data_IF_705333692291
#
_entry.id   IF_705333692291
#
_cell.length_a   1.000
_cell.length_b   1.000
_cell.length_c   1.000
_cell.angle_alpha   90.00
_cell.angle_beta   90.00
_cell.angle_gamma   90.00
#
_symmetry.space_group_name_H-M   'P 1'
#
loop_
_entity.id
_entity.type
_entity.pdbx_description
1 polymer ?
#
# COMPACT_ATOMS: atom_id res chain seq x y z
N UNK A 1 15.36 -25.15 24.98
CA UNK A 1 14.76 -24.35 24.91
C UNK A 1 15.15 -23.49 23.40
N UNK A 2 16.62 -23.00 23.77
CA UNK A 2 17.45 -22.68 23.06
C UNK A 2 17.59 -23.55 21.23
N UNK A 3 17.44 -24.90 21.35
CA UNK A 3 17.85 -25.64 20.26
C UNK A 3 16.32 -25.42 19.19
N UNK A 4 15.43 -25.62 19.66
CA UNK A 4 13.83 -25.38 19.20
C UNK A 4 13.85 -24.08 18.34
N UNK A 5 14.37 -23.03 19.10
CA UNK A 5 14.39 -21.65 19.05
C UNK A 5 15.28 -21.06 17.46
N UNK A 6 16.12 -22.09 17.60
CA UNK A 6 17.01 -21.89 16.77
C UNK A 6 16.91 -22.80 15.69
N UNK A 7 16.15 -24.05 15.73
CA UNK A 7 15.51 -24.59 14.58
C UNK A 7 14.54 -24.16 14.07
N UNK A 8 14.08 -23.34 14.74
CA UNK A 8 12.52 -21.81 14.32
C UNK A 8 13.08 -21.02 13.27
N UNK A 9 13.95 -20.99 13.11
CA UNK A 9 15.03 -20.02 12.09
C UNK A 9 15.89 -20.78 11.27
N UNK A 10 15.55 -22.21 10.88
CA UNK A 10 16.79 -22.15 9.82
C UNK A 10 15.67 -23.35 9.04
N UNK A 11 16.26 -23.09 7.75
CA UNK A 11 15.19 -23.81 6.84
C UNK A 11 14.96 -25.11 7.03
N UNK A 12 15.80 -26.38 7.65
CA UNK A 12 15.21 -27.54 8.15
C UNK A 12 13.80 -27.42 8.85
N UNK A 13 13.77 -26.66 9.36
CA UNK A 13 12.26 -26.43 10.64
C UNK A 13 11.50 -25.51 9.55
N UNK A 14 11.54 -25.38 8.64
CA UNK A 14 10.22 -24.29 8.15
C UNK A 14 9.93 -24.90 7.16
N UNK A 15 10.01 -26.21 5.97
CA UNK A 15 9.62 -27.26 5.10
C UNK A 15 9.55 -28.33 6.09
N UNK A 16 8.75 -29.56 5.67
CA UNK A 16 8.68 -30.54 5.85
C UNK A 16 9.43 -31.45 4.70
N UNK A 17 10.30 -32.25 5.27
CA UNK A 17 11.13 -33.31 4.19
C UNK A 17 10.57 -33.90 2.80
N UNK A 18 9.08 -34.24 3.12
CA UNK A 18 8.43 -34.78 2.13
C UNK A 18 8.10 -33.66 1.10
N UNK A 19 8.17 -32.26 0.89
CA UNK A 19 7.82 -31.31 0.64
C UNK A 19 8.84 -30.53 -0.28
N UNK A 20 10.11 -31.04 0.21
CA UNK A 20 11.42 -30.88 -0.24
C UNK A 20 11.58 -31.33 -1.68
N UNK A 21 11.56 -30.00 -2.92
CA UNK A 21 11.91 -30.64 -4.59
C UNK A 21 12.89 -30.52 -5.10
N UNK A 22 14.37 -30.06 -4.31
CA UNK A 22 15.70 -29.87 -4.82
C UNK A 22 16.75 -29.65 -3.50
N UNK A 23 17.79 -28.82 -3.94
CA UNK A 23 18.36 -28.48 -2.90
C UNK A 23 18.23 -26.70 -2.43
N UNK A 24 18.30 -26.97 -0.82
CA UNK A 24 17.73 -25.72 -0.03
C UNK A 24 18.77 -24.62 0.13
N UNK A 25 18.41 -23.53 -0.02
CA UNK A 25 20.12 -22.46 0.27
C UNK A 25 20.03 -22.03 1.84
N UNK A 26 21.21 -22.30 2.31
CA UNK A 26 21.54 -22.10 3.77
C UNK A 26 20.62 -20.64 4.00
N UNK A 27 19.98 -20.89 5.43
CA UNK A 27 19.00 -20.34 6.26
C UNK A 27 19.83 -18.58 6.10
N UNK A 28 21.12 -18.40 6.02
CA UNK A 28 21.53 -17.21 6.20
C UNK A 28 21.65 -16.06 4.73
N UNK A 29 22.03 -17.43 3.52
CA UNK A 29 21.65 -16.52 2.10
C UNK A 29 19.97 -16.58 1.71
N UNK A 30 18.98 -17.37 2.36
CA UNK A 30 17.43 -17.14 2.38
C UNK A 30 17.25 -15.84 2.90
N UNK A 31 17.59 -15.29 4.31
CA UNK A 31 17.62 -14.54 4.66
C UNK A 31 18.39 -12.90 3.74
N UNK A 32 19.16 -12.99 3.67
CA UNK A 32 19.97 -12.39 3.10
C UNK A 32 19.24 -11.97 2.23
N UNK A 33 19.09 -12.47 0.54
CA UNK A 33 18.12 -12.30 -0.36
C UNK A 33 16.77 -11.76 -0.26
N UNK A 34 16.08 -12.11 0.80
CA UNK A 34 14.56 -11.33 1.35
C UNK A 34 14.77 -10.21 1.80
N UNK A 35 15.95 -9.90 2.78
CA UNK A 35 15.94 -8.50 3.32
C UNK A 35 16.60 -7.38 1.87
N UNK A 36 17.12 -8.00 1.12
CA UNK A 36 17.99 -7.23 0.20
C UNK A 36 16.80 -7.04 -0.88
N UNK A 37 16.22 -7.40 -0.93
CA UNK A 37 14.68 -7.13 -1.57
C UNK A 37 13.65 -6.77 -0.60
N UNK A 38 13.47 -6.50 0.34
CA UNK A 38 12.71 -6.21 1.04
C UNK A 38 12.79 -4.90 1.84
N UNK A 39 14.35 -4.59 2.06
CA UNK A 39 14.83 -3.09 2.77
C UNK A 39 14.19 -1.79 1.75
N UNK A 40 14.52 -1.89 0.54
CA UNK A 40 14.11 -1.12 -0.05
C UNK A 40 12.89 -0.65 -0.71
N UNK A 41 12.01 -1.92 -0.74
CA UNK A 41 10.74 -1.44 -0.78
C UNK A 41 9.83 -0.78 0.51
N UNK A 42 10.40 -1.25 1.22
CA UNK A 42 10.13 -0.91 3.29
C UNK A 42 10.67 0.24 3.01
N UNK A 43 11.52 1.18 2.89
CA UNK A 43 12.38 2.36 2.62
C UNK A 43 11.37 3.25 1.82
N UNK A 44 11.07 2.52 0.68
CA UNK A 44 10.44 3.56 0.12
C UNK A 44 8.97 3.85 0.22
N UNK A 45 8.04 2.53 1.11
CA UNK A 45 6.84 3.04 1.78
C UNK A 45 7.19 4.05 2.56
N UNK A 46 7.85 4.38 3.91
CA UNK A 46 8.50 5.12 4.80
C UNK A 46 8.89 6.41 4.25
N UNK A 47 9.25 6.35 3.17
CA UNK A 47 9.77 7.36 2.57
C UNK A 47 8.36 8.47 1.99
N UNK A 48 7.62 7.15 1.30
CA UNK A 48 6.39 7.82 0.38
C UNK A 48 5.35 8.49 1.74
N UNK A 49 5.72 8.04 3.10
CA UNK A 49 4.59 8.01 3.80
C UNK A 49 4.85 9.68 4.66
N UNK A 50 6.28 9.60 4.66
CA UNK A 50 7.11 10.59 5.47
C UNK A 50 7.08 11.90 4.30
N UNK A 51 6.90 12.11 3.33
CA UNK A 51 6.68 13.29 2.25
C UNK A 51 4.88 13.61 2.05
N UNK A 52 4.31 12.31 2.39
CA UNK A 52 2.51 13.35 2.68
C UNK A 52 2.44 13.98 4.04
N UNK A 53 3.01 13.59 4.76
CA UNK A 53 3.15 14.50 6.05
C UNK A 53 3.99 16.06 5.50
N UNK A 54 4.49 16.04 4.87
CA UNK A 54 5.82 17.12 4.49
C UNK A 54 4.45 18.07 3.64
N UNK A 55 4.04 17.53 2.51
CA UNK A 55 3.44 18.12 1.84
C UNK A 55 1.85 18.69 2.11
N UNK A 56 1.95 17.97 3.79
CA UNK A 56 0.76 18.16 4.55
C UNK A 56 0.78 20.10 5.27
N UNK A 57 2.35 20.00 5.85
CA UNK A 57 2.93 21.01 6.45
C UNK A 57 2.98 22.20 5.67
N UNK A 58 3.11 22.13 4.14
CA UNK A 58 3.78 22.94 2.95
C UNK A 58 2.51 23.18 2.97
N UNK A 59 1.21 22.65 3.00
CA UNK A 59 -0.14 23.30 2.31
C UNK A 59 -0.65 24.03 3.40
N UNK A 60 -0.13 24.23 4.67
CA UNK A 60 -0.20 24.36 5.93
C UNK A 60 -0.08 25.69 6.03
N UNK A 61 1.17 25.96 5.82
CA UNK A 61 1.66 27.94 5.24
C UNK A 61 0.56 28.42 4.44
N UNK A 62 -0.73 27.72 3.40
CA UNK A 62 -1.69 28.69 3.11
C UNK A 62 -2.73 28.59 3.53
N UNK A 63 -2.55 28.53 5.13
CA UNK A 63 -4.35 28.45 5.98
C UNK A 63 -5.06 27.78 5.69
N UNK A 64 -5.80 27.47 6.56
CA UNK A 64 -7.19 26.26 7.37
C UNK A 64 -8.00 26.12 5.93
N UNK A 65 -8.15 26.76 5.28
CA UNK A 65 -8.77 26.80 3.73
C UNK A 65 -8.40 25.63 2.61
N UNK A 66 -6.78 26.34 2.41
CA UNK A 66 -6.44 25.25 1.49
C UNK A 66 -6.02 23.75 2.35
N UNK A 67 -5.52 23.62 3.43
CA UNK A 67 -5.48 22.16 4.12
C UNK A 67 -6.88 21.65 3.41
N UNK A 68 -7.90 22.47 3.87
CA UNK A 68 -9.34 21.61 4.03
C UNK A 68 -9.63 21.50 2.47
N UNK A 69 -9.39 22.41 1.57
CA UNK A 69 -9.11 21.60 0.02
C UNK A 69 -8.63 20.88 -0.46
N UNK A 70 -7.52 20.61 -0.30
CA UNK A 70 -6.72 19.41 -0.86
C UNK A 70 -7.07 18.36 0.11
N UNK A 71 -7.37 18.27 1.17
CA UNK A 71 -7.81 17.16 2.47
C UNK A 71 -9.28 16.50 1.60
N UNK A 72 -10.21 17.49 1.23
CA UNK A 72 -10.80 16.46 0.50
C UNK A 72 -10.95 16.28 -0.88
N UNK A 73 -9.83 16.07 -1.61
CA UNK A 73 -9.51 15.44 -2.96
C UNK A 73 -8.89 14.12 -2.15
N UNK A 74 -8.56 13.73 -0.82
CA UNK A 74 -7.56 12.97 -0.97
C UNK A 74 -8.31 11.23 -1.35
N UNK A 75 -9.55 11.49 -0.65
CA UNK A 75 -10.58 9.86 -0.97
C UNK A 75 -10.75 9.71 -2.34
N UNK A 76 -11.23 10.74 -2.75
CA UNK A 76 -11.84 10.53 -4.42
C UNK A 76 -10.41 10.03 -5.28
N UNK A 77 -9.21 10.84 -4.79
CA UNK A 77 -7.70 10.45 -5.45
C UNK A 77 -7.54 9.11 -5.30
N UNK A 78 -7.89 8.38 -3.63
CA UNK A 78 -7.35 7.01 -3.48
C UNK A 78 -8.44 5.92 -4.70
N UNK A 79 -9.79 6.28 -4.54
CA UNK A 79 -10.31 5.97 -5.40
C UNK A 79 -10.05 5.53 -6.53
N UNK A 80 -9.35 6.43 -7.49
CA UNK A 80 -8.66 6.02 -8.97
C UNK A 80 -7.59 5.56 -8.83
N UNK A 81 -6.77 5.59 -7.52
CA UNK A 81 -5.57 4.84 -7.85
C UNK A 81 -5.76 3.59 -7.52
N UNK A 82 -7.27 3.10 -7.02
CA UNK A 82 -6.93 1.38 -6.66
C UNK A 82 -7.25 0.85 -7.71
N UNK A 83 -7.73 1.20 -8.91
CA UNK A 83 -7.18 0.87 -10.27
C UNK A 83 -5.58 0.58 -10.57
N UNK A 84 -5.26 1.11 -10.41
CA UNK A 84 -3.87 1.21 -10.51
C UNK A 84 -2.82 0.42 -9.34
N UNK A 85 -3.22 0.29 -8.23
CA UNK A 85 -3.01 -0.96 -7.26
C UNK A 85 -3.25 -2.36 -8.14
N UNK A 86 -4.58 -2.02 -8.44
CA UNK A 86 -5.33 -3.51 -9.00
C UNK A 86 -4.08 -4.22 -10.14
N UNK A 87 -3.51 -2.63 -11.10
CA UNK A 87 -2.44 -3.58 -12.26
C UNK A 87 -1.39 -4.08 -11.93
N UNK A 88 -1.01 -2.98 -10.88
CA UNK A 88 0.06 -3.11 -9.87
C UNK A 88 0.56 -4.41 -9.79
N UNK A 89 0.03 -5.16 -8.77
CA UNK A 89 -0.44 -6.72 -8.25
C UNK A 89 -0.18 -7.39 -9.18
N UNK A 90 -1.35 -7.47 -10.80
CA UNK A 90 -1.38 -7.93 -11.42
C UNK A 90 0.32 -8.02 -12.47
N UNK A 91 0.49 -7.15 -12.62
CA UNK A 91 1.83 -7.62 -12.95
C UNK A 91 3.18 -7.85 -12.50
N UNK A 92 2.98 -7.73 -10.91
CA UNK A 92 3.71 -8.23 -10.12
C UNK A 92 3.84 -9.90 -9.86
N UNK A 93 2.37 -10.51 -9.90
CA UNK A 93 2.35 -11.88 -9.93
C UNK A 93 3.06 -12.23 -11.77
N UNK A 94 2.32 -12.04 -12.22
CA UNK A 94 2.62 -12.12 -14.14
C UNK A 94 4.25 -12.56 -14.31
N UNK A 95 4.57 -11.18 -13.81
CA UNK A 95 6.25 -10.70 -14.13
C UNK A 95 7.31 -11.91 -13.09
N UNK A 96 7.01 -12.04 -12.32
CA UNK A 96 7.77 -12.44 -11.09
C UNK A 96 7.31 -14.04 -11.61
N UNK A 97 6.48 -14.41 -11.93
CA UNK A 97 6.03 -16.28 -12.42
C UNK A 97 7.20 -16.40 -14.18
N UNK A 98 6.97 -15.27 -14.86
CA UNK A 98 7.76 -15.24 -15.89
C UNK A 98 9.52 -15.47 -15.51
N UNK A 99 9.73 -14.29 -14.65
CA UNK A 99 11.00 -14.15 -14.12
C UNK A 99 11.73 -15.68 -13.91
N UNK A 100 10.70 -15.97 -12.70
CA UNK A 100 11.11 -17.50 -12.19
C UNK A 100 11.24 -19.14 -13.00
N UNK A 101 10.33 -18.84 -14.71
CA UNK A 101 10.24 -19.85 -15.38
C UNK A 101 11.01 -19.62 -16.87
N UNK A 102 12.36 -18.47 -16.26
CA UNK A 102 13.19 -18.19 -17.30
C UNK A 102 12.88 -17.71 -18.82
N UNK A 103 11.44 -17.35 -18.56
CA UNK A 103 10.68 -16.41 -19.93
C UNK A 103 11.20 -14.95 -20.17
N UNK A 104 12.23 -14.78 -20.55
CA UNK A 104 12.85 -13.24 -20.61
C UNK A 104 11.55 -12.41 -21.60
N UNK A 105 11.46 -13.05 -22.63
CA UNK A 105 10.90 -12.49 -23.51
C UNK A 105 9.30 -12.58 -23.49
N UNK A 106 8.27 -13.40 -22.45
CA UNK A 106 7.06 -13.31 -21.90
C UNK A 106 7.28 -12.29 -20.68
N UNK A 107 8.11 -12.29 -19.74
CA UNK A 107 8.15 -11.03 -19.48
C UNK A 107 8.27 -9.70 -19.74
N UNK A 108 9.28 -9.41 -21.07
CA UNK A 108 8.85 -8.23 -21.58
C UNK A 108 8.49 -7.62 -22.35
N UNK A 109 7.18 -8.87 -22.91
CA UNK A 109 5.86 -8.57 -23.53
C UNK A 109 4.86 -8.37 -22.46
N UNK A 110 4.72 -8.80 -21.33
CA UNK A 110 3.92 -8.78 -20.53
C UNK A 110 4.14 -7.29 -19.70
N UNK A 111 5.60 -6.93 -19.55
CA UNK A 111 5.63 -5.50 -19.30
C UNK A 111 5.28 -4.54 -20.45
N UNK A 112 5.24 -4.67 -21.70
CA UNK A 112 4.68 -3.45 -22.73
C UNK A 112 3.84 -3.56 -22.82
N UNK A 113 3.11 -4.92 -22.63
CA UNK A 113 0.91 -4.87 -22.46
C UNK A 113 0.36 -3.62 -21.03
N UNK A 114 1.86 -4.09 -19.91
CA UNK A 114 1.13 -3.58 -18.85
C UNK A 114 1.29 -2.05 -18.49
N UNK A 115 2.30 -1.54 -19.42
CA UNK A 115 2.83 0.03 -19.70
C UNK A 115 1.56 0.73 -21.03
N UNK A 116 0.94 -0.44 -21.76
CA UNK A 116 0.27 0.06 -22.73
C UNK A 116 -1.12 -0.01 -22.02
N UNK A 117 -1.18 -0.93 -21.06
CA UNK A 117 -2.75 -0.92 -20.27
C UNK A 117 -2.94 0.52 -19.42
N UNK A 118 -1.46 0.71 -18.55
CA UNK A 118 -1.51 1.89 -17.83
C UNK A 118 -1.31 3.17 -18.13
N UNK A 119 -1.41 3.18 -19.58
CA UNK A 119 -1.50 4.39 -20.12
C UNK A 119 -2.53 4.91 -20.75
N UNK A 120 -3.56 3.54 -21.07
CA UNK A 120 -4.96 3.57 -21.59
C UNK A 120 -5.90 4.29 -20.33
N UNK A 121 -5.79 3.08 -19.35
CA UNK A 121 -6.01 3.31 -18.17
C UNK A 121 -5.81 4.53 -17.34
N UNK A 122 -4.71 4.97 -17.53
CA UNK A 122 -3.94 6.42 -16.87
C UNK A 122 -5.13 7.47 -17.88
N UNK A 123 -5.43 7.77 -18.95
CA UNK A 123 -6.38 8.38 -19.74
C UNK A 123 -7.38 8.75 -19.57
N UNK A 124 -7.47 7.18 -19.55
CA UNK A 124 -9.18 7.06 -19.27
C UNK A 124 -10.07 7.62 -17.83
N UNK A 125 -8.80 7.39 -16.45
CA UNK A 125 -8.95 7.74 -15.01
C UNK A 125 -9.16 9.41 -15.27
N UNK A 126 -7.86 10.18 -15.86
CA UNK A 126 -7.80 11.56 -16.01
C UNK A 126 -9.30 11.38 -16.70
N UNK A 127 -9.49 11.34 -17.84
CA UNK A 127 -10.65 12.12 -18.57
C UNK A 127 -11.96 11.49 -17.60
N UNK A 128 -12.54 11.10 -17.01
CA UNK A 128 -13.38 10.00 -16.05
C UNK A 128 -13.16 11.22 -15.04
N UNK A 129 -12.34 11.42 -14.21
CA UNK A 129 -11.92 12.42 -13.04
C UNK A 129 -12.28 13.64 -13.29
N UNK A 130 -11.69 14.02 -14.34
CA UNK A 130 -12.18 15.54 -14.96
C UNK A 130 -13.86 15.71 -15.27
N UNK A 131 -14.06 14.80 -16.10
CA UNK A 131 -15.66 14.82 -16.37
C UNK A 131 -16.62 14.87 -15.22
N UNK A 132 -16.19 14.66 -14.17
CA UNK A 132 -16.82 14.67 -12.78
C UNK A 132 -16.70 15.46 -11.26
N UNK A 133 -15.29 16.03 -11.56
CA UNK A 133 -14.48 16.66 -10.75
C UNK A 133 -15.38 17.24 -9.73
N UNK A 134 -16.65 18.34 -10.13
CA UNK A 134 -17.15 19.00 -9.50
C UNK A 134 -17.98 18.18 -8.71
N UNK A 135 -19.05 17.81 -8.99
CA UNK A 135 -19.85 16.98 -8.64
C UNK A 135 -19.29 15.99 -7.05
N UNK A 136 -18.04 15.40 -8.07
CA UNK A 136 -17.46 14.20 -6.43
C UNK A 136 -16.57 14.64 -5.66
N UNK A 137 -16.54 16.20 -5.51
CA UNK A 137 -15.82 17.12 -4.75
C UNK A 137 -16.86 17.49 -3.88
N UNK A 138 -18.26 17.94 -4.24
CA UNK A 138 -19.35 18.44 -3.14
C UNK A 138 -19.60 17.18 -2.82
N UNK A 139 -19.39 16.35 -3.35
CA UNK A 139 -20.55 14.59 -2.69
C UNK A 139 -19.03 14.54 -1.41
N UNK A 140 -18.04 14.76 -1.46
CA UNK A 140 -16.59 15.00 -0.54
C UNK A 140 -16.36 15.79 0.72
N UNK A 141 -18.46 16.94 0.68
CA UNK A 141 -17.71 17.48 1.40
C UNK A 141 -17.49 19.04 1.23
N UNK A 142 -17.25 18.78 -0.15
CA UNK A 142 -16.84 20.87 -0.19
C UNK A 142 -17.80 21.72 0.00
N UNK A 143 -17.72 22.96 0.58
CA UNK A 143 -18.51 24.03 0.73
C UNK A 143 -18.49 24.83 -0.27
N UNK A 144 -18.91 25.82 -0.73
CA UNK A 144 -18.78 27.16 -1.55
C UNK A 144 -17.43 28.17 -1.12
N UNK A 145 -16.68 27.87 -0.27
CA UNK A 145 -15.77 28.84 0.11
C UNK A 145 -14.11 27.62 -0.16
N UNK A 146 -14.83 26.05 -0.61
CA UNK A 146 -13.54 25.08 -0.60
C UNK A 146 -13.25 24.53 -2.06
N UNK A 147 -14.72 24.64 -2.65
CA UNK A 147 -14.88 23.84 -3.97
C UNK A 147 -13.75 24.26 -5.11
N UNK A 148 -13.56 25.82 -5.31
CA UNK A 148 -13.12 26.05 -6.01
C UNK A 148 -11.57 26.09 -6.28
N UNK A 149 -10.77 26.09 -5.34
CA UNK A 149 -9.75 25.77 -4.52
C UNK A 149 -9.50 23.55 -4.88
N UNK A 150 -10.23 23.24 -4.65
CA UNK A 150 -10.56 21.94 -4.70
C UNK A 150 -10.40 21.28 -5.62
N UNK A 151 -11.64 21.82 -6.66
CA UNK A 151 -11.46 21.14 -8.14
C UNK A 151 -10.01 21.79 -8.68
N UNK A 152 -9.83 22.70 -9.12
CA UNK A 152 -8.69 22.88 -9.32
C UNK A 152 -7.23 22.37 -8.52
N UNK A 153 -7.11 22.02 -7.52
CA UNK A 153 -5.70 21.03 -6.93
C UNK A 153 -6.07 19.80 -7.60
N UNK A 154 -7.63 19.11 -7.51
CA UNK A 154 -7.69 18.17 -8.41
C UNK A 154 -7.45 17.89 -9.92
N UNK A 155 -8.22 19.00 -10.25
CA UNK A 155 -8.01 18.46 -11.98
C UNK A 155 -6.39 18.48 -12.58
N UNK A 156 -5.49 19.76 -11.80
CA UNK A 156 -4.16 19.37 -12.46
C UNK A 156 -3.60 18.15 -11.25
N UNK A 157 -3.83 17.26 -10.42
CA UNK A 157 -3.38 16.07 -9.96
C UNK A 157 -3.82 14.60 -11.12
N UNK A 158 -4.98 15.08 -11.39
CA UNK A 158 -5.89 13.94 -11.79
C UNK A 158 -5.25 14.20 -13.45
N UNK A 159 -4.99 15.17 -13.88
CA UNK A 159 -4.45 15.02 -15.42
C UNK A 159 -2.76 14.48 -15.39
N UNK A 160 -2.32 14.28 -14.02
CA UNK A 160 -0.70 13.63 -14.03
C UNK A 160 -0.96 12.18 -13.96
N UNK A 161 -2.18 11.73 -13.95
CA UNK A 161 -1.75 10.53 -14.10
C UNK A 161 -1.95 9.29 -14.33
N UNK A 162 -1.56 9.78 -15.83
CA UNK A 162 -0.74 8.71 -16.73
C UNK A 162 0.41 8.28 -16.48
N UNK A 163 1.13 9.42 -15.72
CA UNK A 163 2.50 9.44 -15.44
C UNK A 163 2.74 8.78 -14.24
N UNK A 164 1.66 8.39 -13.03
CA UNK A 164 1.94 7.60 -11.74
C UNK A 164 1.53 6.23 -12.16
N UNK A 165 0.44 5.93 -13.53
CA UNK A 165 -0.08 4.54 -14.13
C UNK A 165 1.70 3.67 -14.41
N UNK A 166 1.86 4.47 -15.43
CA UNK A 166 2.86 3.95 -16.02
C UNK A 166 4.51 3.37 -14.99
N UNK A 167 4.86 4.50 -14.21
CA UNK A 167 5.81 4.64 -13.08
C UNK A 167 5.49 3.39 -12.00
N UNK A 168 4.27 3.10 -11.77
CA UNK A 168 3.73 2.18 -10.92
C UNK A 168 4.06 0.69 -11.28
N UNK A 169 3.77 0.63 -12.64
CA UNK A 169 3.49 -0.46 -13.50
C UNK A 169 4.96 -1.13 -13.62
N UNK A 170 5.67 0.03 -14.67
CA UNK A 170 7.42 -0.58 -14.64
C UNK A 170 8.37 -0.49 -13.00
N UNK A 171 7.75 -0.10 -12.16
CA UNK A 171 8.73 -0.48 -10.85
C UNK A 171 7.64 -2.07 -9.78
N UNK A 172 6.72 -1.86 -10.31
CA UNK A 172 6.09 -3.72 -9.93
C UNK A 172 7.03 -4.43 -10.73
N UNK A 173 7.29 -4.48 -12.04
CA UNK A 173 7.82 -5.02 -12.57
C UNK A 173 9.55 -5.13 -12.31
N UNK A 174 9.78 -3.96 -11.88
CA UNK A 174 11.30 -4.30 -11.50
C UNK A 174 11.33 -4.96 -10.23
N UNK A 175 10.63 -4.38 -9.18
CA UNK A 175 10.42 -5.34 -7.80
C UNK A 175 10.14 -7.10 -8.35
N UNK A 176 8.77 -7.33 -9.14
CA UNK A 176 9.05 -8.72 -9.52
C UNK A 176 10.09 -9.62 -10.19
N UNK A 177 10.94 -9.04 -10.04
CA UNK A 177 12.58 -9.37 -10.80
C UNK A 177 13.93 -9.34 -10.07
N UNK A 178 13.13 -8.58 -8.54
CA UNK A 178 14.14 -8.67 -7.78
C UNK A 178 14.65 -7.10 -7.69
N UNK A 179 14.58 -6.40 -8.48
CA UNK A 179 15.23 -4.88 -8.54
C UNK A 179 14.67 -3.86 -7.62
N UNK A 180 14.13 -4.00 -6.62
CA UNK A 180 13.64 -2.85 -5.98
C UNK A 180 14.15 -1.60 -5.63
N UNK A 181 15.68 -1.47 -5.89
CA UNK A 181 16.44 -0.23 -5.69
C UNK A 181 16.05 1.01 -6.59
N UNK A 182 15.20 0.55 -8.04
CA UNK A 182 14.79 1.51 -8.91
C UNK A 182 13.74 2.05 -8.59
N UNK A 183 12.88 1.13 -8.06
CA UNK A 183 11.62 1.82 -7.40
C UNK A 183 11.62 2.90 -6.25
N UNK A 184 12.50 2.48 -5.34
CA UNK A 184 12.93 3.64 -4.24
C UNK A 184 13.97 5.16 -4.78
N UNK A 185 14.72 4.40 -6.13
CA UNK A 185 15.03 5.56 -6.48
C UNK A 185 14.03 6.54 -6.97
N UNK A 186 14.05 6.11 -8.03
CA UNK A 186 12.53 6.63 -8.46
C UNK A 186 11.64 7.66 -7.77
N UNK A 187 11.17 6.86 -6.99
CA UNK A 187 10.15 7.43 -5.71
C UNK A 187 10.87 8.59 -4.73
N UNK A 188 11.79 8.31 -4.70
CA UNK A 188 12.93 9.01 -3.41
C UNK A 188 13.29 10.53 -4.38
N UNK A 189 13.89 10.24 -5.52
CA UNK A 189 13.80 11.81 -6.22
C UNK A 189 12.77 12.25 -7.01
N UNK A 190 11.45 11.74 -6.81
CA UNK A 190 10.33 12.62 -7.23
C UNK A 190 9.97 13.12 -6.15
N UNK A 191 10.48 12.47 -5.34
CA UNK A 191 9.79 13.30 -3.99
C UNK A 191 10.30 14.71 -3.38
N UNK A 192 11.76 14.50 -3.55
CA UNK A 192 12.59 15.44 -3.43
C UNK A 192 12.29 16.64 -4.33
N UNK A 193 11.93 16.46 -5.87
CA UNK A 193 11.51 17.49 -6.54
C UNK A 193 9.98 17.90 -6.13
N UNK A 194 9.20 16.65 -5.43
CA UNK A 194 8.10 17.63 -5.04
C UNK A 194 7.92 18.28 -3.98
N UNK A 195 8.93 18.34 -3.16
CA UNK A 195 9.32 18.74 -2.00
C UNK A 195 9.86 20.39 -2.11
N UNK A 196 10.58 20.38 -2.74
CA UNK A 196 11.51 21.53 -3.39
C UNK A 196 10.68 22.45 -3.84
N UNK A 197 10.03 21.57 -5.11
CA UNK A 197 9.32 22.67 -5.84
C UNK A 197 7.93 23.19 -5.26
N UNK A 198 7.40 22.25 -4.24
CA UNK A 198 6.15 22.67 -3.66
C UNK A 198 6.61 24.73 -2.65
N UNK A 199 8.13 23.77 -1.81
CA UNK A 199 8.39 24.98 -1.23
C UNK A 199 8.71 26.56 -2.20
N UNK A 200 9.49 26.19 -3.42
CA UNK A 200 9.55 27.36 -4.23
C UNK A 200 7.85 28.35 -4.65
N UNK A 201 7.10 26.75 -4.92
CA UNK A 201 5.96 27.54 -5.95
C UNK A 201 4.18 28.06 -4.94
N UNK A 202 4.60 27.23 -3.50
CA UNK A 202 4.04 28.04 -2.57
C UNK A 202 4.71 28.77 -2.08
N UNK A 203 5.52 29.33 -1.82
CA UNK A 203 6.02 30.63 -1.04
C UNK A 203 6.54 31.54 -1.54
N UNK A 204 6.64 31.46 -3.66
CA UNK A 204 6.93 32.27 -3.98
C UNK A 204 8.81 32.86 -4.00
N UNK A 205 9.42 31.87 -3.33
CA UNK A 205 10.67 32.09 -3.11
C UNK A 205 11.84 32.16 -4.54
N UNK A 206 13.12 32.79 -4.57
CA UNK A 206 14.21 32.19 -5.63
C UNK A 206 13.43 32.91 -6.75
N UNK A 207 12.94 33.65 -6.63
CA UNK A 207 12.21 34.36 -8.36
C UNK A 207 11.22 33.49 -9.04
N UNK A 208 10.63 32.44 -8.47
CA UNK A 208 9.60 31.73 -8.74
C UNK A 208 8.01 32.93 -7.76
N UNK A 209 6.80 32.51 -8.73
CA UNK A 209 5.74 33.02 -8.81
C UNK A 209 4.90 32.60 -6.98
N UNK A 210 4.48 33.15 -6.48
CA UNK A 210 3.75 32.32 -5.30
C UNK A 210 2.00 32.01 -6.07
N UNK A 211 2.28 30.49 -5.67
CA UNK A 211 1.17 29.94 -7.24
C UNK A 211 0.45 29.73 -5.99
N UNK A 212 0.08 29.62 -4.48
CA UNK A 212 -0.64 29.03 -3.39
C UNK A 212 -1.14 27.73 -4.02
N UNK A 213 -2.33 27.36 -4.03
CA UNK A 213 -2.94 26.02 -4.15
C UNK A 213 -2.23 25.51 -5.37
N UNK A 214 -2.27 25.84 -6.60
CA UNK A 214 -1.87 25.58 -7.80
C UNK A 214 -0.19 25.16 -7.66
N UNK A 215 0.61 25.99 -6.26
CA UNK A 215 1.70 25.84 -5.95
C UNK A 215 1.93 24.17 -5.59
N UNK A 216 0.94 23.48 -4.91
CA UNK A 216 1.58 22.48 -4.40
C UNK A 216 0.58 21.37 -5.22
N UNK A 217 -0.35 21.61 -6.38
CA UNK A 217 -0.76 20.55 -7.23
C UNK A 217 0.43 20.13 -8.40
N UNK A 218 1.19 21.21 -8.98
CA UNK A 218 2.04 21.33 -10.26
C UNK A 218 3.47 20.70 -9.65
N UNK A 219 3.70 20.54 -8.67
CA UNK A 219 5.20 19.50 -8.01
C UNK A 219 4.66 18.41 -7.80
N UNK A 220 3.81 17.94 -7.51
CA UNK A 220 3.15 16.29 -7.44
C UNK A 220 2.97 15.89 -8.70
N UNK A 221 2.46 16.44 -10.06
CA UNK A 221 2.72 16.05 -10.99
C UNK A 221 4.11 15.87 -11.25
N UNK A 222 5.13 17.32 -11.18
CA UNK A 222 6.25 16.99 -11.68
C UNK A 222 7.08 15.88 -11.33
N UNK A 223 6.92 15.54 -9.80
CA UNK A 223 7.61 14.35 -9.06
C UNK A 223 7.05 13.16 -10.19
N UNK A 224 6.06 13.02 -10.18
CA UNK A 224 5.33 11.92 -10.94
C UNK A 224 6.06 11.94 -11.96
N UNK A 225 6.06 12.93 -13.14
CA UNK A 225 6.70 13.03 -14.29
C UNK A 225 8.42 12.25 -14.40
N UNK A 226 8.96 12.99 -13.39
CA UNK A 226 10.32 12.68 -12.75
C UNK A 226 10.57 10.77 -12.83
N UNK A 227 9.37 10.01 -11.48
CA UNK A 227 9.22 9.46 -11.99
C UNK A 227 9.48 8.32 -12.85
N UNK A 228 8.30 8.95 -13.69
CA UNK A 228 8.04 7.76 -14.83
C UNK A 228 8.88 7.86 -15.85
N UNK A 229 9.88 9.16 -16.39
CA UNK A 229 11.34 9.40 -16.63
C UNK A 229 12.24 8.47 -16.14
N UNK A 230 12.63 8.41 -14.72
CA UNK A 230 13.55 7.35 -14.36
C UNK A 230 13.00 6.09 -14.47
N UNK A 231 11.51 5.41 -14.41
CA UNK A 231 11.53 4.29 -14.30
C UNK A 231 11.40 4.13 -16.16
N UNK A 232 11.08 4.48 -16.94
CA UNK A 232 10.88 4.61 -18.55
C UNK A 232 12.63 4.29 -18.97
N UNK A 233 13.07 5.27 -18.42
CA UNK A 233 14.98 5.00 -18.53
C UNK A 233 15.86 3.84 -17.92
N UNK A 234 14.98 3.20 -16.76
CA UNK A 234 15.66 1.90 -15.86
C UNK A 234 15.14 0.65 -17.27
N UNK A 235 14.54 0.73 -17.93
CA UNK A 235 14.08 -0.54 -19.16
C UNK A 235 14.55 0.38 -20.92
N UNK A 236 14.69 1.21 -20.46
CA UNK A 236 16.14 1.54 -21.94
C UNK A 236 17.24 0.65 -22.29
N UNK A 237 17.80 0.81 -20.88
CA UNK A 237 19.48 -0.30 -21.03
C UNK A 237 19.19 -1.61 -20.97
N UNK A 238 19.90 -2.58 -21.04
CA UNK A 238 20.02 -3.74 -21.61
C UNK A 238 20.08 -5.04 -20.63
N UNK A 239 19.39 -4.47 -19.91
CA UNK A 239 18.61 -5.06 -18.49
C UNK A 239 17.86 -6.58 -18.74
N UNK A 240 17.02 -7.01 -17.39
CA UNK A 240 16.73 -8.20 -17.62
C UNK A 240 15.35 -7.62 -18.27
N UNK A 241 14.48 -6.80 -17.70
CA UNK A 241 13.59 -5.98 -18.33
C UNK A 241 14.14 -4.86 -19.83
N UNK A 242 13.03 -5.20 -20.33
CA UNK A 242 13.42 -3.85 -21.38
C UNK A 242 11.82 -3.56 -22.39
N UNK A 243 12.13 -2.22 -22.37
CA UNK A 243 10.41 -2.25 -23.70
C UNK A 243 10.91 -2.36 -24.79
N UNK A 244 10.16 -2.93 -25.63
CA UNK A 244 10.21 -3.36 -26.91
C UNK A 244 9.08 -2.18 -27.64
N UNK A 245 9.10 -1.17 -28.31
CA UNK A 245 8.13 0.11 -28.71
C UNK A 245 7.68 -0.81 -29.64
N UNK A 246 7.90 -1.59 -30.33
CA UNK A 246 7.31 -2.65 -31.29
C UNK A 246 6.15 -3.29 -30.69
N UNK A 247 6.07 -3.99 -29.52
CA UNK A 247 5.28 -4.72 -28.93
C UNK A 247 4.16 -3.60 -28.23
N UNK A 248 4.57 -2.53 -27.67
CA UNK A 248 3.88 -1.09 -27.01
C UNK A 248 2.28 -1.18 -28.73
N UNK A 249 1.11 -1.41 -27.47
CA UNK A 249 -0.37 -1.04 -28.17
C UNK A 249 -0.88 -1.90 -29.03
N UNK A 250 -0.16 -3.58 -29.28
CA UNK A 250 -0.20 -4.67 -29.96
C UNK A 250 -1.09 -5.59 -28.81
N UNK A 251 -2.03 -4.70 -28.60
CA UNK A 251 -3.05 -6.11 -27.54
C UNK A 251 -3.28 -7.05 -27.42
N UNK A 252 -2.24 -8.06 -27.28
CA UNK A 252 -2.52 -9.63 -27.12
C UNK A 252 -3.93 -10.45 -25.63
N UNK A 253 -4.50 -10.79 -26.41
CA UNK A 253 -5.32 -11.44 -24.61
C UNK A 253 -4.00 -12.44 -24.04
N UNK A 254 -3.56 -13.40 -24.84
CA UNK A 254 -2.87 -13.91 -23.86
C UNK A 254 -2.26 -13.47 -23.05
N UNK A 255 -1.18 -12.54 -23.31
CA UNK A 255 -1.04 -11.53 -22.30
C UNK A 255 -2.16 -10.33 -21.21
N UNK A 256 -2.87 -10.26 -21.70
CA UNK A 256 -4.07 -9.16 -21.07
C UNK A 256 -4.94 -9.98 -20.36
N UNK A 257 -5.03 -11.53 -20.61
CA UNK A 257 -6.22 -12.24 -19.93
C UNK A 257 -5.63 -12.54 -18.29
N UNK A 258 -4.00 -12.96 -18.23
CA UNK A 258 -3.40 -13.11 -16.64
C UNK A 258 -3.76 -11.89 -16.17
N UNK A 259 -3.27 -10.46 -16.82
CA UNK A 259 -3.21 -9.21 -15.65
C UNK A 259 -4.37 -9.09 -15.32
N UNK A 260 -5.68 -8.98 -16.04
CA UNK A 260 -6.98 -8.63 -16.01
C UNK A 260 -7.23 -9.79 -15.12
N UNK A 261 -7.38 -11.06 -15.09
CA UNK A 261 -7.63 -12.15 -13.89
C UNK A 261 -7.16 -12.08 -12.60
N UNK A 262 -6.07 -11.33 -12.55
CA UNK A 262 -5.42 -11.45 -11.12
C UNK A 262 -5.54 -10.16 -10.88
N UNK A 263 -5.94 -9.21 -11.86
CA UNK A 263 -6.44 -7.57 -11.38
C UNK A 263 -7.66 -7.33 -11.17
N UNK A 264 -8.44 -8.15 -11.57
CA UNK A 264 -10.45 -7.83 -11.36
C UNK A 264 -10.16 -8.23 -9.66
N UNK A 265 -9.40 -9.40 -9.28
CA UNK A 265 -9.53 -9.78 -7.87
C UNK A 265 -9.05 -8.88 -6.93
N UNK A 266 -8.30 -8.76 -7.38
CA UNK A 266 -7.13 -7.05 -6.67
C UNK A 266 -8.27 -6.02 -6.38
N UNK A 267 -8.50 -5.65 -7.64
CA UNK A 267 -9.27 -4.17 -7.70
C UNK A 267 -10.38 -4.37 -7.08
N UNK A 268 -11.18 -5.69 -7.19
CA UNK A 268 -12.34 -5.39 -5.91
C UNK A 268 -11.93 -5.46 -4.55
N UNK A 269 -11.18 -6.03 -4.22
CA UNK A 269 -10.50 -6.35 -2.99
C UNK A 269 -9.96 -4.43 -2.68
N UNK A 270 -9.50 -3.71 -3.24
CA UNK A 270 -9.46 -2.64 -3.33
C UNK A 270 -10.78 -1.66 -3.12
N UNK A 271 -10.96 -2.13 -3.96
CA UNK A 271 -12.63 -1.13 -3.45
C UNK A 271 -13.22 -1.57 -2.59
N UNK A 272 -13.60 -2.58 -2.05
CA UNK A 272 -14.11 -2.94 -0.64
C UNK A 272 -13.49 -2.72 0.39
N UNK A 273 -11.87 -2.63 0.36
CA UNK A 273 -11.08 -1.54 1.57
C UNK A 273 -11.98 -0.23 1.40
N UNK A 274 -11.96 0.08 0.55
CA UNK A 274 -12.40 1.83 0.45
C UNK A 274 -13.71 2.29 1.20
N UNK A 275 -14.50 1.42 0.77
CA UNK A 275 -16.17 1.39 1.28
C UNK A 275 -16.00 1.15 2.69
N UNK A 276 -15.45 -0.59 2.81
CA UNK A 276 -15.76 0.09 4.50
C UNK A 276 -15.03 0.82 4.96
N UNK A 277 -13.55 1.31 4.86
CA UNK A 277 -13.33 1.92 5.95
C UNK A 277 -14.01 3.73 6.00
N UNK A 278 -14.45 3.52 4.50
CA UNK A 278 -15.77 5.17 4.71
C UNK A 278 -16.65 4.63 5.66
N UNK A 279 -17.47 3.06 5.83
CA UNK A 279 -18.56 2.81 6.44
C UNK A 279 -17.74 3.01 8.09
N UNK A 280 -16.68 2.40 7.87
CA UNK A 280 -15.84 2.43 9.70
C UNK A 280 -15.67 3.81 9.95
N UNK A 281 -15.35 5.01 9.28
CA UNK A 281 -14.94 6.06 9.81
C UNK A 281 -16.36 6.76 9.69
N UNK A 282 -17.49 6.48 8.96
CA UNK A 282 -18.83 7.63 9.21
C UNK A 282 -19.63 7.06 10.90
N UNK A 283 -19.23 5.71 10.77
CA UNK A 283 -19.75 4.85 12.43
C UNK A 283 -18.68 5.52 13.85
N UNK A 284 -17.78 6.22 13.36
CA UNK A 284 -16.82 6.15 14.38
C UNK A 284 -17.09 8.52 14.55
N UNK A 285 -17.62 8.52 13.21
CA UNK A 285 -17.73 9.99 13.49
C UNK A 285 -19.32 10.29 14.12
N UNK A 286 -20.17 9.58 14.32
CA UNK A 286 -21.14 9.74 14.84
C UNK A 286 -21.27 9.66 16.47
N UNK A 287 -19.96 9.04 16.75
CA UNK A 287 -19.57 9.17 17.98
C UNK A 287 -19.37 10.30 18.86
N UNK A 288 -19.20 11.36 17.61
CA UNK A 288 -18.84 12.82 18.12
C UNK A 288 -17.44 13.08 17.69
N UNK A 289 -17.32 14.40 17.56
CA UNK A 289 -16.06 14.91 17.40
C UNK A 289 -14.78 14.69 18.47
N UNK A 290 -14.62 15.02 19.08
CA UNK A 290 -13.44 14.41 19.98
C UNK A 290 -13.30 12.71 20.09
N UNK A 291 -14.54 11.92 19.86
CA UNK A 291 -14.10 10.42 19.33
C UNK A 291 -13.00 10.36 17.79
N UNK A 292 -13.77 11.18 17.10
CA UNK A 292 -13.73 10.99 15.68
C UNK A 292 -12.23 11.41 15.30
N UNK A 293 -11.43 12.86 16.44
CA UNK A 293 -10.14 13.73 16.42
C UNK A 293 -9.55 12.47 16.53
N UNK A 294 -9.69 11.51 18.07
CA UNK A 294 -8.84 10.51 18.61
C UNK A 294 -8.72 9.36 17.35
N UNK A 295 -9.81 8.98 16.69
CA UNK A 295 -9.68 7.93 16.20
C UNK A 295 -8.68 8.36 14.93
N UNK A 296 -8.39 9.33 14.27
CA UNK A 296 -7.78 9.83 13.19
C UNK A 296 -6.47 10.00 13.56
N UNK A 297 -6.06 10.29 14.79
CA UNK A 297 -4.80 10.69 15.14
C UNK A 297 -4.18 8.94 15.43
N UNK A 298 -4.84 8.56 16.04
CA UNK A 298 -4.38 6.72 16.30
C UNK A 298 -4.72 6.35 14.61
N UNK A 299 -5.25 6.18 13.97
CA UNK A 299 -5.26 5.77 12.21
C UNK A 299 -3.76 6.17 11.78
N UNK A 300 -3.54 7.57 12.07
CA UNK A 300 -2.76 7.87 11.54
C UNK A 300 -1.08 7.02 11.96
N UNK A 301 -0.94 6.70 13.48
CA UNK A 301 -0.16 6.40 14.16
C UNK A 301 -0.04 4.61 13.41
N UNK A 302 -0.64 3.97 13.34
CA UNK A 302 -0.92 2.80 13.17
C UNK A 302 -0.37 2.09 11.35
N UNK A 303 -0.83 3.55 10.40
CA UNK A 303 -0.47 3.69 8.85
C UNK A 303 1.00 3.29 9.17
N UNK A 304 1.68 3.62 10.54
CA UNK A 304 3.79 3.68 10.02
C UNK A 304 3.15 1.99 10.21
N UNK A 305 2.67 0.99 11.11
CA UNK A 305 2.98 -0.39 10.81
C UNK A 305 2.41 -1.05 9.45
N UNK A 306 1.85 -0.56 8.81
CA UNK A 306 0.77 -1.15 7.27
C UNK A 306 2.17 -0.30 6.19
N UNK A 307 3.09 0.92 6.80
CA UNK A 307 3.94 0.93 5.70
C UNK A 307 4.96 -0.36 5.72
N UNK A 308 5.28 -0.90 7.06
CA UNK A 308 6.63 -2.00 7.03
C UNK A 308 5.96 -3.09 6.78
N UNK A 309 4.62 -3.42 6.78
CA UNK A 309 4.29 -4.97 6.07
C UNK A 309 4.25 -4.72 4.83
N UNK A 310 3.18 -3.70 4.32
CA UNK A 310 3.36 -3.64 2.60
C UNK A 310 4.79 -3.84 2.10
N UNK A 311 6.04 -3.38 2.58
CA UNK A 311 7.31 -3.53 1.96
C UNK A 311 7.43 -5.09 2.15
N UNK A 312 7.05 -5.66 3.16
CA UNK A 312 7.64 -7.40 3.18
C UNK A 312 6.80 -8.08 2.60
N UNK A 313 5.58 -7.51 2.33
CA UNK A 313 4.84 -7.95 1.61
C UNK A 313 4.75 -7.82 0.07
N UNK A 314 5.47 -6.63 -0.30
CA UNK A 314 5.61 -6.71 -1.52
C UNK A 314 7.15 -7.46 -2.24
N UNK A 315 7.96 -7.59 -1.06
CA UNK A 315 9.32 -8.49 -1.50
C UNK A 315 9.19 -9.92 -1.35
N UNK A 316 8.15 -10.64 -0.51
CA UNK A 316 7.60 -11.75 -0.22
C UNK A 316 6.67 -12.59 -1.56
N UNK A 317 5.96 -11.11 -1.84
CA UNK A 317 4.84 -11.54 -3.46
C UNK A 317 6.05 -11.68 -4.44
N UNK A 318 6.89 -11.39 -4.52
CA UNK A 318 8.04 -11.42 -5.83
C UNK A 318 8.88 -12.63 -5.69
N UNK A 319 8.95 -13.14 -4.68
CA UNK A 319 9.88 -13.76 -4.56
C UNK A 319 9.12 -15.41 -4.03
N UNK A 320 8.19 -15.33 -4.12
CA UNK A 320 6.97 -16.60 -3.97
C UNK A 320 6.42 -16.63 -5.45
N UNK A 321 6.05 -15.72 -6.48
CA UNK A 321 5.92 -15.83 -7.31
C UNK A 321 6.93 -16.16 -8.59
N UNK A 322 8.39 -15.61 -8.19
CA UNK A 322 9.04 -16.04 -8.86
C UNK A 322 10.10 -17.69 -8.75
N UNK A 323 9.76 -18.06 -7.89
CA UNK A 323 9.68 -19.50 -6.84
C UNK A 323 9.17 -20.55 -7.50
N UNK A 324 7.56 -20.09 -7.50
CA UNK A 324 6.74 -20.58 -8.16
C UNK A 324 6.60 -20.63 -9.61
N UNK A 325 7.30 -19.71 -10.49
CA UNK A 325 7.72 -19.96 -11.63
C UNK A 325 8.55 -21.42 -11.91
N UNK A 326 9.67 -21.05 -11.12
CA UNK A 326 10.76 -22.14 -11.00
C UNK A 326 10.14 -23.60 -10.65
N UNK A 327 8.59 -23.81 -10.57
CA UNK A 327 8.30 -25.33 -10.13
C UNK A 327 9.12 -25.37 -8.83
N UNK A 328 9.06 -24.80 -8.17
CA UNK A 328 9.68 -24.77 -6.36
C UNK A 328 8.65 -23.85 -5.49
N UNK A 329 7.97 -24.53 -5.30
CA UNK A 329 6.98 -24.25 -4.11
C UNK A 329 7.42 -24.66 -3.02
N UNK A 330 8.27 -25.22 -2.63
CA UNK A 330 9.13 -25.39 -1.50
C UNK A 330 9.83 -24.08 -1.11
N UNK A 331 10.60 -23.42 -2.12
CA UNK A 331 11.02 -22.27 -2.05
C UNK A 331 10.41 -21.41 -1.78
N UNK A 332 9.19 -20.99 -2.23
CA UNK A 332 7.75 -20.09 -2.40
C UNK A 332 7.73 -20.28 -1.05
N UNK A 333 7.55 -21.45 -0.25
CA UNK A 333 6.89 -21.67 1.15
C UNK A 333 7.95 -21.62 2.23
N UNK A 334 9.05 -21.22 2.16
CA UNK A 334 10.47 -21.18 2.35
C UNK A 334 10.35 -19.41 2.72
N UNK A 335 10.79 -18.31 1.25
CA UNK A 335 10.24 -17.26 1.53
C UNK A 335 9.29 -16.48 2.22
N UNK A 336 7.96 -16.81 2.05
CA UNK A 336 6.84 -16.84 3.16
C UNK A 336 6.84 -16.50 4.66
N UNK A 337 7.32 -17.96 4.82
CA UNK A 337 7.88 -18.16 6.36
C UNK A 337 8.87 -17.45 6.93
N UNK A 338 10.04 -16.90 6.36
CA UNK A 338 11.24 -16.19 6.04
C UNK A 338 10.36 -14.55 6.70
N UNK A 339 9.67 -14.47 5.42
CA UNK A 339 9.22 -13.05 5.49
C UNK A 339 8.02 -12.78 7.20
N UNK A 340 7.19 -13.85 7.47
CA UNK A 340 7.07 -14.10 8.83
C UNK A 340 7.92 -13.77 9.75
N UNK A 341 8.97 -14.01 9.76
CA UNK A 341 9.49 -13.93 11.03
C UNK A 341 10.81 -12.95 10.77
N UNK A 342 10.77 -12.44 9.69
CA UNK A 342 11.18 -11.27 9.59
C UNK A 342 9.99 -10.22 10.19
N UNK A 343 8.90 -9.98 9.69
CA UNK A 343 7.74 -9.73 10.24
C UNK A 343 7.32 -9.58 11.44
N UNK A 344 7.83 -10.47 12.21
CA UNK A 344 7.43 -10.62 13.85
C UNK A 344 8.34 -9.93 14.36
N UNK A 345 9.76 -9.65 13.79
CA UNK A 345 10.35 -8.63 14.64
C UNK A 345 10.42 -7.47 14.63
N UNK A 346 9.95 -7.18 13.52
CA UNK A 346 9.63 -5.72 12.72
C UNK A 346 8.28 -5.19 14.08
N UNK A 347 7.64 -6.29 13.97
CA UNK A 347 5.87 -6.39 14.96
C UNK A 347 6.37 -5.83 15.95
N UNK A 348 7.24 -6.99 16.72
CA UNK A 348 7.52 -6.73 18.48
C UNK A 348 7.96 -5.12 18.60
N UNK A 349 9.27 -5.03 17.41
CA UNK A 349 9.25 -3.12 17.99
C UNK A 349 8.72 -2.61 17.84
N UNK A 350 7.65 -2.69 17.32
CA UNK A 350 6.17 -1.77 16.91
C UNK A 350 5.63 -1.84 18.53
N UNK A 351 5.04 -3.06 18.62
CA UNK A 351 4.75 -3.36 20.15
C UNK A 351 5.15 -2.41 21.36
N UNK A 352 6.54 -2.49 21.57
CA UNK A 352 6.99 -2.15 22.33
C UNK A 352 6.96 -0.55 22.72
N UNK A 353 7.39 0.22 21.13
CA UNK A 353 7.00 1.70 20.55
C UNK A 353 5.93 1.71 20.63
N UNK A 354 4.68 1.37 20.69
CA UNK A 354 3.30 1.81 20.61
C UNK A 354 2.77 1.63 22.05
N UNK A 355 3.19 0.41 22.74
CA UNK A 355 3.37 0.42 24.32
C UNK A 355 3.86 1.27 25.01
N UNK A 356 5.12 1.72 24.77
CA UNK A 356 6.03 2.41 25.77
C UNK A 356 5.71 3.90 25.38
N UNK A 357 5.36 4.34 24.18
CA UNK A 357 6.16 5.46 23.59
C UNK A 357 4.33 6.15 23.13
N UNK A 358 3.35 5.54 23.02
CA UNK A 358 1.88 5.41 22.80
C UNK A 358 0.95 6.93 22.78
N UNK A 359 1.86 7.20 24.45
CA UNK A 359 0.97 8.51 25.37
C UNK A 359 1.93 9.26 24.55
N UNK A 360 2.89 9.44 24.46
CA UNK A 360 3.77 10.27 23.65
C UNK A 360 3.61 10.59 22.50
N UNK A 361 3.68 9.71 21.55
CA UNK A 361 2.71 9.90 20.08
C UNK A 361 1.38 10.85 19.88
N UNK A 362 0.36 9.39 20.98
CA UNK A 362 -0.06 10.68 20.77
C UNK A 362 -0.42 12.19 21.20
N UNK A 363 0.20 12.31 21.99
CA UNK A 363 0.36 14.16 22.69
C UNK A 363 1.15 14.88 21.44
N UNK A 364 1.97 13.87 20.56
CA UNK A 364 2.52 14.96 19.43
C UNK A 364 1.35 15.88 18.90
N UNK A 365 0.39 15.39 18.60
CA UNK A 365 -0.99 15.51 17.89
C UNK A 365 -2.25 16.36 18.52
N UNK A 366 -1.64 16.70 19.90
CA UNK A 366 -2.61 17.18 20.62
C UNK A 366 -2.19 18.32 21.75
N UNK A 367 -2.68 19.89 21.44
CA UNK A 367 -2.16 21.18 22.26
C UNK A 367 -2.87 20.52 23.51
N UNK A 368 -2.19 20.91 24.67
CA UNK A 368 -2.70 21.03 26.07
C UNK A 368 -3.87 21.91 25.93
N UNK A 369 -4.05 22.72 25.60
CA UNK A 369 -4.99 24.18 25.42
C UNK A 369 -6.27 23.40 24.57
N UNK A 370 -5.78 22.24 24.37
CA UNK A 370 -7.71 22.07 23.42
C UNK A 370 -8.36 21.64 24.80
N UNK A 371 -9.37 21.90 24.36
CA UNK A 371 -10.72 21.01 25.48
C UNK A 371 -10.71 20.00 25.18
N UNK A 372 -10.68 19.33 24.27
CA UNK A 372 -11.00 17.69 24.30
C UNK A 372 -9.46 17.18 24.37
N UNK A 373 -8.25 17.62 25.19
CA UNK A 373 -7.24 16.85 25.77
C UNK A 373 -7.41 15.58 26.32
N UNK A 374 -8.06 16.23 27.66
CA UNK A 374 -8.08 14.66 28.17
C UNK A 374 -8.87 13.75 27.64
N UNK A 375 -9.67 13.82 26.99
CA UNK A 375 -10.54 12.71 26.77
C UNK A 375 -9.24 12.25 25.16
N UNK A 376 -8.66 13.18 24.26
CA UNK A 376 -8.27 12.53 23.32
C UNK A 376 -6.88 11.54 24.01
N UNK A 377 -6.18 12.19 25.49
CA UNK A 377 -5.02 11.45 25.82
C UNK A 377 -5.42 10.12 25.99
N UNK A 378 -6.28 10.34 27.25
CA UNK A 378 -6.94 9.00 27.56
C UNK A 378 -7.32 7.62 26.96
N UNK A 379 -8.17 8.10 25.80
CA UNK A 379 -8.91 7.29 25.08
C UNK A 379 -7.66 6.94 23.44
N UNK A 380 -7.18 7.49 23.56
CA UNK A 380 -5.77 7.59 22.51
C UNK A 380 -4.62 6.84 23.08
N UNK A 381 -4.46 6.47 24.44
CA UNK A 381 -3.59 5.98 24.88
C UNK A 381 -4.32 4.28 25.23
N UNK A 382 -4.84 4.08 25.77
CA UNK A 382 -5.89 3.11 25.68
C UNK A 382 -5.92 2.43 24.06
N UNK A 383 -6.06 3.07 23.31
CA UNK A 383 -6.26 2.90 22.30
C UNK A 383 -4.53 2.43 21.01
N UNK A 384 -3.59 2.75 21.56
CA UNK A 384 -2.25 2.77 21.65
C UNK A 384 -1.59 1.64 22.28
N UNK A 385 -2.21 0.74 23.32
CA UNK A 385 -2.20 -0.28 23.64
C UNK A 385 -2.70 -1.82 22.72
N UNK A 386 -4.30 -1.18 22.10
CA UNK A 386 -5.14 -2.43 21.22
C UNK A 386 -4.17 -2.40 19.96
N UNK A 387 -3.33 -0.86 19.21
CA UNK A 387 -2.39 -0.80 18.61
C UNK A 387 -1.35 -1.78 18.35
N UNK A 388 -0.93 -1.89 19.62
CA UNK A 388 -0.02 -2.51 19.69
C UNK A 388 0.09 -3.99 19.60
N UNK A 389 -1.08 -4.35 20.43
CA UNK A 389 -1.58 -5.74 19.81
C UNK A 389 -1.85 -6.22 18.82
N UNK A 390 -2.71 -5.43 17.63
CA UNK A 390 -2.77 -5.84 16.52
C UNK A 390 -1.46 -5.63 15.24
N UNK A 391 -0.99 -4.88 15.72
CA UNK A 391 0.40 -4.60 14.62
C UNK A 391 1.02 -5.94 14.43
N UNK A 392 1.12 -6.74 15.32
CA UNK A 392 1.40 -8.26 14.94
C UNK A 392 0.84 -9.23 14.21
N UNK A 393 -0.73 -9.21 14.64
CA UNK A 393 -1.47 -9.63 13.28
C UNK A 393 -1.65 -8.76 12.10
N UNK A 394 -1.67 -7.86 11.97
CA UNK A 394 -1.69 -7.15 10.91
C UNK A 394 -0.56 -7.32 9.49
N UNK A 395 0.78 -7.04 10.54
CA UNK A 395 2.14 -7.20 9.28
C UNK A 395 1.86 -8.69 8.75
N UNK A 396 1.45 -9.72 9.95
CA UNK A 396 1.47 -10.87 9.30
C UNK A 396 0.62 -11.17 8.34
N UNK A 397 -0.57 -10.24 8.17
CA UNK A 397 -1.34 -10.71 7.88
C UNK A 397 -1.74 -10.19 6.14
N UNK A 398 -0.64 -8.98 6.15
CA UNK A 398 -0.47 -8.30 5.12
C UNK A 398 0.92 -9.30 4.39
N UNK A 399 1.67 -9.85 4.67
CA UNK A 399 2.69 -10.60 4.68
C UNK A 399 2.26 -11.72 3.81
N UNK A 400 1.39 -12.43 3.90
CA UNK A 400 0.38 -13.36 4.01
C UNK A 400 -0.07 -13.29 2.83
N UNK A 401 -1.13 -11.79 2.79
CA UNK A 401 -1.52 -11.43 1.43
C UNK A 401 -0.44 -10.96 0.52
N UNK A 402 0.81 -10.37 0.66
CA UNK A 402 1.29 -10.57 -0.36
C UNK A 402 1.72 -11.42 -0.61
N UNK A 403 2.33 -12.71 -0.49
CA UNK A 403 2.30 -13.96 -0.35
C UNK A 403 1.48 -14.91 -1.62
N UNK A 404 0.31 -14.64 -1.28
CA UNK A 404 -0.94 -15.09 -1.77
C UNK A 404 -0.65 -13.98 -3.23
N UNK A 405 -0.79 -13.16 -3.41
CA UNK A 405 -1.17 -12.13 -4.18
C UNK A 405 0.24 -12.54 -5.36
N UNK A 406 1.38 -12.76 -4.86
CA UNK A 406 2.10 -12.82 -5.84
C UNK A 406 2.07 -14.71 -6.48
N UNK A 407 1.33 -15.37 -5.72
CA UNK A 407 1.06 -16.62 -6.51
C UNK A 407 -0.24 -16.51 -7.32
N UNK A 408 -0.62 -15.24 -7.09
CA UNK A 408 -2.12 -14.96 -7.99
C UNK A 408 -3.22 -15.42 -7.46
N UNK A 409 -3.11 -16.18 -6.15
CA UNK A 409 -4.56 -16.03 -5.22
C UNK A 409 -5.43 -15.16 -5.23
N UNK A 410 -5.29 -13.66 -5.59
CA UNK A 410 -6.04 -12.94 -5.54
C UNK A 410 -7.21 -12.69 -5.21
N UNK A 411 -8.42 -13.57 -5.81
CA UNK A 411 -9.79 -13.94 -5.73
C UNK A 411 -10.08 -13.90 -4.11
N UNK A 412 -8.81 -15.15 -3.42
CA UNK A 412 -9.55 -16.11 -2.16
C UNK A 412 -9.23 -14.51 -1.22
N UNK A 413 -8.39 -13.92 -1.47
CA UNK A 413 -7.78 -12.15 -0.86
C UNK A 413 -8.89 -11.58 -0.81
N UNK A 414 -9.20 -11.25 -2.07
CA UNK A 414 -10.68 -10.57 -1.89
C UNK A 414 -11.45 -10.94 -1.58
N UNK A 415 -12.23 -12.01 -1.11
CA UNK A 415 -12.96 -12.59 -0.94
C UNK A 415 -13.05 -12.67 0.89
N UNK A 416 -11.90 -12.64 1.20
CA UNK A 416 -11.92 -13.24 2.53
C UNK A 416 -11.54 -11.01 2.69
N UNK A 417 -11.09 -10.21 2.46
CA UNK A 417 -10.91 -8.75 2.52
C UNK A 417 -12.12 -8.46 2.65
N UNK A 418 -13.37 -8.88 1.71
CA UNK A 418 -14.36 -8.16 1.30
C UNK A 418 -15.21 -8.52 2.76
N UNK A 419 -15.60 -10.02 2.53
CA UNK A 419 -16.10 -10.43 3.89
C UNK A 419 -16.07 -9.80 5.36
N UNK A 420 -14.76 -9.77 5.66
CA UNK A 420 -14.12 -9.04 6.72
C UNK A 420 -14.57 -7.74 6.88
N UNK A 421 -13.97 -6.87 5.57
CA UNK A 421 -14.22 -4.87 6.20
C UNK A 421 -15.34 -4.89 5.66
N UNK A 422 -16.31 -5.23 4.73
CA UNK A 422 -17.60 -5.05 4.78
C UNK A 422 -18.49 -5.41 5.63
N UNK A 423 -18.52 -6.65 6.12
CA UNK A 423 -19.63 -7.54 6.51
C UNK A 423 -19.29 -6.98 8.05
N UNK A 424 -18.06 -8.05 8.60
CA UNK A 424 -17.99 -8.67 9.67
C UNK A 424 -17.65 -6.79 10.85
N UNK A 425 -16.45 -6.43 10.27
CA UNK A 425 -15.85 -5.28 10.94
C UNK A 425 -17.10 -3.98 10.92
N UNK A 426 -17.78 -3.67 9.53
CA UNK A 426 -19.20 -2.93 10.60
C UNK A 426 -20.15 -3.26 11.32
N UNK A 427 -20.95 -4.23 11.37
CA UNK A 427 -21.60 -5.00 12.54
C UNK A 427 -20.77 -4.65 13.79
N UNK A 428 -19.37 -5.62 13.78
CA UNK A 428 -19.09 -5.65 15.10
C UNK A 428 -18.59 -4.23 15.87
N UNK A 429 -18.56 -3.11 14.54
CA UNK A 429 -18.13 -1.83 15.27
C UNK A 429 -19.64 -1.03 15.63
N UNK A 430 -20.61 -1.57 15.29
CA UNK A 430 -21.87 -0.85 15.42
C UNK A 430 -22.22 -1.64 17.04
N UNK A 431 -21.97 -2.88 16.64
CA UNK A 431 -22.46 -3.77 18.37
C UNK A 431 -21.49 -2.94 19.67
N UNK A 432 -20.48 -3.01 19.33
CA UNK A 432 -19.32 -2.21 20.45
C UNK A 432 -19.38 -1.04 20.10
N UNK A 433 -20.12 -0.06 19.43
CA UNK A 433 -19.97 1.05 19.73
C UNK A 433 -21.00 1.74 20.39
N UNK A 434 -22.57 1.24 20.01
CA UNK A 434 -23.82 1.70 20.37
C UNK A 434 -24.46 0.82 20.67
N UNK A 435 -24.58 -0.97 20.74
CA UNK A 435 -25.17 -1.20 21.46
C UNK A 435 -24.57 -2.27 22.95
N UNK A 436 -23.47 -2.39 22.80
CA UNK A 436 -22.73 -2.75 24.35
C UNK A 436 -22.53 -1.01 24.97
N UNK A 437 -22.41 0.19 23.96
CA UNK A 437 -22.13 1.30 24.89
C UNK A 437 -20.43 1.42 24.95
N UNK A 438 -19.52 0.78 24.42
CA UNK A 438 -17.92 0.68 24.85
C UNK A 438 -17.75 1.96 24.01
N UNK A 439 -18.07 2.48 23.01
CA UNK A 439 -17.86 3.91 22.53
C UNK A 439 -16.35 3.09 21.21
N UNK A 440 -15.53 4.29 21.92
CA UNK A 440 -14.58 4.63 20.67
C UNK A 440 -13.69 3.46 20.97
N UNK A 441 -13.27 3.18 21.95
CA UNK A 441 -12.65 1.56 22.32
C UNK A 441 -13.49 0.41 21.89
N UNK A 442 -14.90 0.43 21.47
CA UNK A 442 -15.23 -0.48 21.29
C UNK A 442 -15.24 -0.61 19.78
N UNK A 443 -14.82 0.23 18.79
CA UNK A 443 -14.44 0.67 17.36
C UNK A 443 -13.43 0.15 17.18
N UNK A 444 -12.26 0.25 18.03
CA UNK A 444 -10.75 -0.54 18.03
C UNK A 444 -10.44 -2.24 17.98
N UNK A 445 -11.71 -2.14 18.83
CA UNK A 445 -12.01 -4.00 19.28
C UNK A 445 -12.30 -4.45 18.08
N UNK A 446 -13.39 -3.99 17.29
CA UNK A 446 -14.11 -3.96 16.28
C UNK A 446 -12.41 -5.06 14.78
N UNK A 447 -11.65 -3.44 14.95
CA UNK A 447 -10.71 -3.80 14.28
C UNK A 447 -9.37 -4.31 14.26
N UNK A 448 -9.51 -4.80 15.73
CA UNK A 448 -8.55 -6.03 16.36
C UNK A 448 -9.53 -7.03 15.77
N UNK A 449 -10.31 -7.84 15.83
CA UNK A 449 -11.13 -8.52 15.15
C UNK A 449 -10.70 -8.91 14.03
N UNK A 450 -11.12 -7.94 13.37
CA UNK A 450 -10.83 -8.16 12.11
C UNK A 450 -9.85 -8.29 11.43
N UNK A 451 -8.89 -7.75 11.81
CA UNK A 451 -7.46 -7.89 11.77
C UNK A 451 -6.79 -9.48 12.01
N UNK A 452 -7.09 -9.65 13.19
CA UNK A 452 -6.70 -11.32 13.85
C UNK A 452 -8.40 -12.38 12.43
N UNK A 453 -9.42 -12.47 12.48
CA UNK A 453 -9.99 -12.83 11.47
C UNK A 453 -9.30 -13.03 9.89
N UNK A 454 -9.02 -11.88 9.13
CA UNK A 454 -8.36 -12.25 7.93
C UNK A 454 -7.02 -12.67 8.19
N UNK A 455 -6.03 -12.52 9.58
CA UNK A 455 -4.82 -13.33 9.76
C UNK A 455 -5.18 -14.58 9.80
N UNK A 456 -6.14 -15.49 10.42
CA UNK A 456 -6.11 -16.14 10.32
C UNK A 456 -6.70 -17.14 9.16
N UNK A 457 -7.77 -16.74 8.45
CA UNK A 457 -7.90 -16.95 6.98
C UNK A 457 -7.10 -17.31 6.08
N UNK A 458 -5.98 -16.10 6.06
CA UNK A 458 -4.59 -15.97 4.83
C UNK A 458 -3.85 -16.91 5.88
N UNK A 459 -3.44 -16.97 6.76
CA UNK A 459 -2.72 -18.24 6.91
C UNK A 459 -3.34 -19.42 7.09
N UNK A 460 -4.58 -20.07 7.16
CA UNK A 460 -5.22 -20.84 6.78
C UNK A 460 -4.78 -21.59 5.41
N UNK A 461 -5.04 -20.69 4.51
CA UNK A 461 -4.69 -20.67 2.86
C UNK A 461 -3.48 -20.86 2.77
N UNK A 462 -2.52 -19.71 3.25
CA UNK A 462 -0.96 -19.98 2.79
C UNK A 462 -0.74 -21.41 3.31
N UNK A 463 -1.55 -22.17 4.46
CA UNK A 463 -0.27 -23.42 5.19
C UNK A 463 -1.41 -24.67 4.31
N UNK A 464 -2.24 -23.99 3.43
CA UNK A 464 -3.10 -25.83 3.12
C UNK A 464 -2.34 -25.44 1.66
N UNK A 465 -1.47 -24.84 1.35
CA UNK A 465 -0.73 -25.46 -0.17
C UNK A 465 -1.40 -25.14 -1.50
N UNK A 466 -2.78 -24.41 -1.39
CA UNK A 466 -3.84 -24.87 -2.42
C UNK A 466 -3.06 -23.52 -3.30
N UNK A 467 -2.82 -22.59 -3.04
CA UNK A 467 -2.46 -21.33 -3.25
C UNK A 467 -1.42 -22.17 -4.87
N UNK A 468 -0.43 -22.89 -4.60
CA UNK A 468 0.34 -23.06 -5.41
C UNK A 468 0.19 -23.66 -6.62
N UNK A 469 -1.08 -24.70 -6.36
CA UNK A 469 -1.83 -24.63 -8.06
C UNK A 469 -2.65 -23.81 -8.88
N UNK A 470 -3.12 -22.09 -8.41
CA UNK A 470 -2.97 -21.44 -8.82
C UNK A 470 -2.61 -20.96 -10.43
N UNK A 471 -2.91 -21.19 -11.21
CA UNK A 471 -2.51 -20.53 -13.25
C UNK A 471 -3.30 -19.25 -13.13
N UNK A 472 -1.74 -19.01 -13.40
CA UNK A 472 -1.39 -16.97 -13.39
C UNK A 472 -1.45 -17.10 -14.67
#
# INVERSE_FOLDING_TARGET
MFSRIKRFFTVEGMVKKHEIFGELPKSKELYKNLIDVAWPATAESVLVGLVGIVDTLMVSALGARAIAAVGLTNQPRLLFYAVFFALNISVTAVVSRRKGQGDRNGANKTLAQAVSLSIALGIMVSAVALAIDDPLIRLAGANDETIADAVLYFRIVMSGMVFTAVSGAINSAQRSIGNTRIALTSNLTANVVNVVFDYLLITGKCGFPALGIVGAAIPTVMGNMVACGMSVWSIRRKGYLYLNFKELFRFRAELIKPLLKVGMGAGMEQACIRVGFFIYAATVANLGTAAFATHQICMNIINLSFTFGDGLGMASSALVGQNLGKKRPDLSTLYGKAGQRVGFFISLFLVLLFGFAGRTLVGLFVSSSDNDYDYIMHNGTIIMYIVALICVAQITQVIYNGCLRGAGDTKYVAAVSTVSIMVIRPILTYLFCYTFGIGLIGAWFSLAIDQIIRLIFSALRFSSGRWEKVKV
#
